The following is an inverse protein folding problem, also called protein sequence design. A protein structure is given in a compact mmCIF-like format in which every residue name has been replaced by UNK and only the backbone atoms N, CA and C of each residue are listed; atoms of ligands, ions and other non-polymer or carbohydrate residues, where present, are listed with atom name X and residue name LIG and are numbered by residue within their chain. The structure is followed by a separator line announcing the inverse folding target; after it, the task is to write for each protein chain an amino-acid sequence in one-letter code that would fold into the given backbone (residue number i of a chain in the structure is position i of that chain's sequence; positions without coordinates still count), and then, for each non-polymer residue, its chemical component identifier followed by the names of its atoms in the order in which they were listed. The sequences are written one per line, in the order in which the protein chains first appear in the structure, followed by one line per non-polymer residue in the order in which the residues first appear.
data_IF_910211105349
#
_entry.id   IF_910211105349
#
_cell.length_a   1.000
_cell.length_b   1.000
_cell.length_c   1.000
_cell.angle_alpha   90.00
_cell.angle_beta   90.00
_cell.angle_gamma   90.00
#
_symmetry.space_group_name_H-M   'P 1'
#
loop_
_entity.id
_entity.type
_entity.pdbx_description
1 polymer ?
#
# COMPACT_ATOMS: atom_id res chain seq x y z
N UNK A 1 2.38 -18.35 -2.79
CA UNK A 1 3.84 -18.00 -2.64
C UNK A 1 2.72 -17.66 -0.64
N UNK A 2 3.95 -17.71 0.08
CA UNK A 2 3.83 -17.53 1.63
C UNK A 2 3.88 -16.47 2.55
N UNK A 3 3.11 -15.44 1.97
CA UNK A 3 3.23 -13.85 2.75
C UNK A 3 3.92 -13.54 3.82
N UNK A 4 3.47 -14.59 4.75
CA UNK A 4 3.72 -14.55 5.94
C UNK A 4 5.12 -14.50 6.73
N UNK A 5 5.84 -15.08 5.40
CA UNK A 5 7.52 -14.85 5.64
C UNK A 5 8.44 -13.72 5.44
N UNK A 6 7.52 -12.65 4.42
CA UNK A 6 7.70 -11.76 3.45
C UNK A 6 7.64 -10.06 4.36
N UNK A 7 8.35 -9.44 4.72
CA UNK A 7 8.49 -8.19 4.91
C UNK A 7 7.75 -7.20 4.19
N UNK A 8 6.79 -6.75 4.72
CA UNK A 8 5.59 -6.17 4.32
C UNK A 8 5.83 -4.76 4.75
N UNK A 9 6.08 -3.71 3.57
CA UNK A 9 6.46 -2.12 3.65
C UNK A 9 5.07 -1.34 2.80
N UNK A 10 5.16 -0.04 3.11
CA UNK A 10 4.25 0.48 2.14
C UNK A 10 4.67 2.02 2.46
N UNK A 11 4.44 2.42 1.04
CA UNK A 11 5.06 4.07 1.20
C UNK A 11 4.30 5.23 1.24
N UNK A 12 4.31 5.89 1.64
CA UNK A 12 3.63 7.39 2.38
C UNK A 12 3.57 8.82 0.98
N UNK A 13 2.71 8.91 0.61
CA UNK A 13 2.89 9.99 -0.28
C UNK A 13 2.91 10.36 -1.90
N UNK A 14 2.84 8.98 -2.55
CA UNK A 14 3.39 8.77 -3.78
C UNK A 14 2.26 9.14 -4.26
N UNK A 15 1.06 9.75 -4.10
CA UNK A 15 0.31 10.07 -5.13
C UNK A 15 -0.25 11.96 -5.43
N UNK A 16 -0.40 12.56 -5.79
CA UNK A 16 -0.75 14.08 -5.77
C UNK A 16 -2.10 13.77 -5.21
N UNK A 17 -2.17 15.00 -3.99
CA UNK A 17 -3.22 15.44 -2.89
C UNK A 17 -3.49 14.04 -2.40
N UNK A 18 -3.10 13.09 -1.92
CA UNK A 18 -3.95 12.42 -1.84
C UNK A 18 -3.56 12.32 0.25
N UNK A 19 -1.72 13.03 0.71
CA UNK A 19 -1.81 13.27 1.98
C UNK A 19 -2.89 14.48 2.57
N UNK A 20 -3.13 14.96 1.63
CA UNK A 20 -4.31 16.62 2.23
C UNK A 20 -5.85 15.57 1.90
N UNK A 21 -5.97 15.08 1.35
CA UNK A 21 -7.47 14.83 1.65
C UNK A 21 -7.36 13.99 2.87
N UNK A 22 -6.58 12.87 2.85
CA UNK A 22 -6.52 11.77 4.05
C UNK A 22 -6.50 12.74 5.76
N UNK A 23 -5.98 14.36 4.78
CA UNK A 23 -5.55 14.66 6.48
C UNK A 23 -4.41 14.69 7.52
N UNK A 24 -3.28 14.12 6.35
CA UNK A 24 -1.96 14.09 7.21
C UNK A 24 -0.98 14.71 7.09
N UNK A 25 -0.91 15.55 6.25
CA UNK A 25 0.01 16.40 5.82
C UNK A 25 0.45 17.20 7.27
N UNK A 26 -0.03 17.14 8.37
CA UNK A 26 0.49 17.96 9.57
C UNK A 26 1.72 16.55 10.24
N UNK A 27 1.30 15.56 9.61
CA UNK A 27 2.22 14.18 10.68
C UNK A 27 3.26 14.21 10.02
N UNK A 28 3.38 15.19 8.77
CA UNK A 28 4.90 15.42 7.74
C UNK A 28 5.53 16.10 7.51
N UNK A 29 4.94 17.18 8.65
CA UNK A 29 5.28 18.83 8.04
C UNK A 29 7.16 18.76 8.55
N UNK A 30 7.25 18.44 9.57
CA UNK A 30 8.87 18.38 10.02
C UNK A 30 9.75 16.65 8.82
N UNK A 31 9.50 16.26 8.15
CA UNK A 31 9.92 15.68 6.89
C UNK A 31 10.50 16.25 5.90
N UNK A 32 11.45 16.54 5.94
CA UNK A 32 11.87 16.96 4.63
C UNK A 32 12.64 16.35 3.86
N UNK A 33 11.50 16.73 1.80
CA UNK A 33 12.56 16.20 0.71
C UNK A 33 13.02 16.87 0.20
N UNK A 34 14.22 16.44 -0.50
CA UNK A 34 14.88 16.97 -1.61
C UNK A 34 14.37 17.66 -2.46
N UNK A 35 12.98 16.84 -3.05
CA UNK A 35 11.74 16.98 -4.04
C UNK A 35 10.62 17.66 -3.88
N UNK A 36 9.33 18.22 -4.05
CA UNK A 36 8.70 18.78 -3.50
C UNK A 36 7.43 17.41 -3.56
N UNK A 37 7.54 16.62 -4.57
CA UNK A 37 6.54 15.27 -5.30
C UNK A 37 7.19 13.94 -4.80
N UNK A 38 8.26 14.25 -3.48
CA UNK A 38 8.92 12.92 -3.29
C UNK A 38 8.24 11.86 -2.12
N UNK A 39 7.71 11.20 -2.71
CA UNK A 39 7.05 10.36 -0.93
C UNK A 39 7.51 10.88 0.07
N UNK A 40 7.15 10.81 1.05
CA UNK A 40 7.82 10.70 2.31
C UNK A 40 8.31 9.91 3.27
N UNK A 41 8.07 8.83 3.11
CA UNK A 41 9.08 7.63 3.79
C UNK A 41 8.39 6.26 3.27
N UNK A 42 8.88 5.50 3.64
CA UNK A 42 8.79 3.93 3.99
C UNK A 42 8.31 3.88 5.27
N UNK A 43 7.28 3.38 5.41
CA UNK A 43 6.59 2.03 6.74
C UNK A 43 6.16 0.91 6.82
N UNK A 44 6.28 0.02 7.79
CA UNK A 44 6.19 -1.12 7.82
C UNK A 44 4.81 -1.58 8.30
N UNK A 45 4.16 -2.62 7.60
CA UNK A 45 2.62 -2.59 8.10
C UNK A 45 2.15 -4.65 8.41
N UNK A 46 4.16 -4.74 8.07
CA UNK A 46 3.88 -6.34 9.03
C UNK A 46 5.66 -6.79 8.89
N UNK A 47 5.86 -7.25 9.89
CA UNK A 47 7.51 -7.77 10.22
C UNK A 47 7.40 -9.36 10.34
N UNK A 48 8.09 -10.08 9.56
CA UNK A 48 7.40 -11.46 10.25
C UNK A 48 8.35 -12.86 11.18
N UNK A 49 9.57 -11.42 11.85
CA UNK A 49 10.36 -11.58 12.98
C UNK A 49 9.82 -11.34 14.40
N UNK A 50 8.84 -10.12 14.29
CA UNK A 50 8.43 -9.30 15.43
C UNK A 50 8.20 -9.80 16.22
N UNK A 51 8.47 -9.62 17.68
CA UNK A 51 7.35 -9.81 18.72
C UNK A 51 6.72 -8.49 19.16
N UNK A 52 6.59 -7.80 18.43
CA UNK A 52 5.66 -6.15 18.26
C UNK A 52 4.36 -6.62 17.27
N UNK A 53 3.40 -5.52 17.75
CA UNK A 53 1.87 -5.81 17.27
C UNK A 53 2.39 -5.77 15.03
N UNK A 54 3.65 -5.39 15.26
CA UNK A 54 3.94 -5.64 13.35
C UNK A 54 3.88 -7.20 13.04
N UNK A 55 4.64 -8.06 14.43
CA UNK A 55 4.52 -8.85 14.18
C UNK A 55 3.28 -10.12 13.64
N UNK A 56 1.95 -9.67 13.99
CA UNK A 56 0.55 -9.79 13.74
C UNK A 56 0.51 -9.83 12.15
N UNK A 57 0.33 -10.82 11.52
CA UNK A 57 -0.29 -11.21 9.94
C UNK A 57 -1.52 -10.45 9.93
N UNK A 58 -1.33 -9.36 9.03
CA UNK A 58 -2.74 -8.36 9.09
C UNK A 58 -3.18 -8.61 7.86
N UNK A 59 -2.75 -9.18 7.01
CA UNK A 59 -3.61 -9.51 5.68
C UNK A 59 -4.56 -10.18 5.30
N UNK A 60 -5.88 -9.74 5.01
CA UNK A 60 -6.67 -10.36 4.45
C UNK A 60 -6.80 -10.71 3.29
N UNK A 61 -7.72 -11.69 2.65
CA UNK A 61 -8.19 -11.91 1.32
C UNK A 61 -9.53 -11.38 0.93
N UNK A 62 -10.69 -11.50 1.91
CA UNK A 62 -12.31 -11.23 1.51
C UNK A 62 -12.62 -10.62 2.91
N UNK A 63 -12.09 -10.59 3.91
CA UNK A 63 -12.21 -10.26 5.42
C UNK A 63 -11.36 -8.90 6.01
N UNK A 64 -12.27 -6.97 5.82
CA UNK A 64 -11.42 -6.36 6.36
C UNK A 64 -11.96 -6.37 8.14
N UNK A 65 -11.20 -6.69 9.04
CA UNK A 65 -11.61 -6.51 10.29
C UNK A 65 -11.32 -4.72 11.01
N UNK A 66 -12.42 -4.30 11.70
CA UNK A 66 -12.08 -3.01 12.33
C UNK A 66 -11.81 -3.36 14.04
N UNK A 67 -11.31 -2.51 14.57
CA UNK A 67 -11.45 -2.58 16.01
C UNK A 67 -12.80 -2.64 16.45
N UNK A 68 -12.39 -3.14 18.16
CA UNK A 68 -13.80 -3.41 18.45
C UNK A 68 -14.33 -2.11 19.24
N UNK A 69 -13.44 -1.13 19.07
CA UNK A 69 -13.93 0.54 19.54
C UNK A 69 -14.63 1.35 18.12
N UNK A 70 -14.92 2.01 18.11
CA UNK A 70 -15.41 2.68 16.83
C UNK A 70 -14.10 3.44 16.99
N UNK A 71 -13.99 3.76 15.40
CA UNK A 71 -12.83 4.10 14.80
C UNK A 71 -13.11 4.84 13.44
N UNK A 72 -12.17 5.74 13.21
CA UNK A 72 -12.45 6.25 11.72
C UNK A 72 -11.68 6.18 10.29
N UNK A 73 -12.07 4.58 10.45
CA UNK A 73 -10.99 3.75 9.26
C UNK A 73 -11.55 4.09 7.73
N UNK A 74 -10.57 4.09 6.75
CA UNK A 74 -10.80 4.43 4.84
C UNK A 74 -9.95 3.86 4.46
N UNK A 75 -10.48 3.37 2.98
CA UNK A 75 -10.16 2.35 2.28
C UNK A 75 -8.70 3.55 1.64
N UNK A 76 -7.43 2.85 1.66
CA UNK A 76 -6.52 3.35 0.76
C UNK A 76 -5.93 2.37 -0.42
N UNK A 77 -6.68 2.48 -1.50
CA UNK A 77 -6.34 1.60 -2.66
C UNK A 77 -4.69 1.72 -3.70
N UNK A 78 -4.56 0.78 -3.64
CA UNK A 78 -2.75 0.47 -3.25
C UNK A 78 -2.62 -0.57 -4.66
N UNK A 79 -0.92 -0.27 -5.30
CA UNK A 79 -1.23 -1.46 -6.17
C UNK A 79 0.03 -1.70 -5.22
N UNK A 80 0.52 -3.12 -4.14
CA UNK A 80 1.26 -3.73 -4.08
C UNK A 80 1.95 -4.59 -4.69
N UNK A 81 3.20 -4.34 -4.92
CA UNK A 81 4.33 -5.26 -5.72
C UNK A 81 5.26 -6.09 -5.06
N UNK A 82 5.63 -7.24 -5.48
CA UNK A 82 6.37 -8.35 -4.54
C UNK A 82 7.84 -7.92 -5.23
N UNK A 83 8.72 -7.57 -4.25
CA UNK A 83 10.49 -7.42 -5.00
C UNK A 83 11.30 -8.27 -4.81
N UNK A 84 11.98 -8.77 -5.22
CA UNK A 84 13.04 -9.57 -4.83
C UNK A 84 14.36 -8.88 -4.46
N UNK A 85 14.72 -8.67 -2.87
CA UNK A 85 15.92 -7.91 -2.17
C UNK A 85 17.22 -8.51 -2.94
N UNK A 86 18.05 -7.13 -3.52
CA UNK A 86 19.38 -8.10 -3.47
C UNK A 86 20.47 -7.32 -2.35
N UNK A 87 21.37 -7.96 -1.66
CA UNK A 87 22.13 -7.37 -0.76
C UNK A 87 23.12 -7.41 -1.32
N UNK A 88 24.27 -6.53 -0.97
CA UNK A 88 25.89 -6.59 -1.26
C UNK A 88 26.64 -7.27 0.17
N UNK A 89 27.61 -7.48 0.36
CA UNK A 89 28.61 -8.38 1.31
C UNK A 89 28.57 -7.47 2.57
N UNK A 90 27.93 -6.73 2.59
CA UNK A 90 27.28 -5.59 3.83
C UNK A 90 26.07 -5.43 4.49
N UNK A 91 25.29 -6.08 3.69
CA UNK A 91 23.54 -6.23 4.08
C UNK A 91 23.16 -4.95 3.71
N UNK A 92 23.90 -4.20 2.61
CA UNK A 92 22.67 -2.79 2.02
C UNK A 92 21.94 -3.52 1.11
N UNK A 93 20.33 -2.97 0.89
CA UNK A 93 19.90 -2.83 -0.71
C UNK A 93 21.01 -2.47 -1.80
N UNK A 94 20.90 -3.15 -2.94
CA UNK A 94 21.61 -2.93 -3.87
C UNK A 94 20.82 -2.86 -4.79
N UNK A 95 19.70 -3.83 -4.99
CA UNK A 95 19.03 -3.72 -5.70
C UNK A 95 17.99 -4.34 -5.44
N UNK A 96 16.75 -3.56 -6.05
CA UNK A 96 15.20 -4.69 -5.95
C UNK A 96 14.73 -4.88 -7.25
N UNK A 97 14.05 -6.21 -7.74
CA UNK A 97 13.31 -7.01 -8.59
C UNK A 97 12.48 -7.09 -8.41
N UNK A 98 11.56 -5.94 -9.50
CA UNK A 98 9.77 -6.73 -9.20
C UNK A 98 9.76 -7.72 -10.07
N UNK A 99 8.78 -8.42 -9.61
CA UNK A 99 8.20 -9.70 -10.01
C UNK A 99 7.06 -9.89 -10.77
N UNK A 100 6.07 -9.48 -9.58
CA UNK A 100 4.68 -9.39 -9.74
C UNK A 100 3.65 -8.25 -8.70
N UNK A 101 2.68 -7.84 -9.15
CA UNK A 101 1.60 -7.16 -8.76
C UNK A 101 0.45 -7.37 -8.67
N UNK A 102 -0.45 -6.68 -7.37
CA UNK A 102 -1.46 -7.04 -7.31
C UNK A 102 -2.36 -6.06 -6.25
N UNK A 103 -3.50 -6.16 -6.59
CA UNK A 103 -4.59 -5.05 -5.77
C UNK A 103 -4.26 -4.96 -4.47
N UNK A 104 -4.27 -3.95 -3.64
CA UNK A 104 -3.95 -3.72 -1.92
C UNK A 104 -4.81 -2.42 -1.25
N UNK A 105 -5.56 -2.70 -0.30
CA UNK A 105 -6.42 -2.08 0.43
C UNK A 105 -5.29 -1.68 1.37
N UNK A 106 -4.26 -0.84 1.72
CA UNK A 106 -3.84 0.05 2.66
C UNK A 106 -4.74 0.52 4.05
N UNK A 107 -5.73 -0.06 4.27
CA UNK A 107 -6.65 0.55 5.28
C UNK A 107 -5.72 1.37 6.54
N UNK A 108 -6.80 2.64 6.94
CA UNK A 108 -6.06 3.46 7.86
C UNK A 108 -6.85 3.58 8.47
N UNK A 109 -6.71 3.84 9.41
CA UNK A 109 -7.44 4.26 11.42
C UNK A 109 -6.71 5.55 11.01
N UNK A 110 -7.66 7.12 10.98
CA UNK A 110 -7.94 8.21 11.10
C UNK A 110 -7.68 8.30 12.82
N UNK A 111 -6.20 8.38 13.47
CA UNK A 111 -5.96 8.33 14.94
C UNK A 111 -5.09 9.43 14.83
N UNK A 112 -5.93 10.37 15.94
CA UNK A 112 -4.99 11.45 16.79
C UNK A 112 -4.20 10.98 17.36
N UNK A 113 -2.44 12.13 17.48
CA UNK A 113 -1.25 11.53 18.09
C UNK A 113 -0.78 10.25 18.12
N UNK A 114 -0.87 9.60 16.91
CA UNK A 114 -0.26 8.16 16.47
C UNK A 114 1.55 8.92 16.25
N UNK A 115 2.54 8.43 17.22
CA UNK A 115 3.94 8.42 16.75
C UNK A 115 4.74 8.29 15.62
N UNK A 116 3.91 6.98 15.11
CA UNK A 116 4.47 6.01 13.88
C UNK A 116 3.24 5.77 12.82
N UNK A 117 3.39 5.66 11.54
CA UNK A 117 2.22 5.45 10.94
C UNK A 117 1.99 3.71 10.56
N UNK A 118 2.86 3.25 10.96
CA UNK A 118 2.17 1.75 11.01
C UNK A 118 1.54 1.63 12.15
N UNK A 119 1.60 2.72 13.39
CA UNK A 119 0.20 2.55 14.39
C UNK A 119 -1.15 2.89 13.98
N UNK A 120 -1.00 3.41 12.59
CA UNK A 120 -2.53 3.61 12.10
C UNK A 120 -3.16 2.72 11.04
N UNK A 121 -1.45 2.31 10.57
CA UNK A 121 -1.31 1.23 9.57
C UNK A 121 -2.12 -0.52 10.48
N UNK A 122 -1.69 -0.93 11.27
CA UNK A 122 -1.69 -2.33 11.79
C UNK A 122 -2.77 -2.34 12.91
N UNK A 123 -2.93 -2.71 13.09
CA UNK A 123 -4.13 -3.16 14.49
C UNK A 123 -4.77 -4.38 14.79
N UNK A 124 -4.17 -5.77 13.46
CA UNK A 124 -4.13 -7.12 13.98
C UNK A 124 -4.66 -7.46 12.51
N UNK A 125 -5.20 -8.58 13.26
CA UNK A 125 -5.63 -9.69 11.77
C UNK A 125 -6.40 -9.13 11.18
N UNK A 126 -6.22 -8.98 9.69
CA UNK A 126 -6.71 -8.42 8.62
C UNK A 126 -6.98 -6.84 8.37
N UNK A 127 -6.22 -6.56 8.84
CA UNK A 127 -6.22 -4.42 9.07
C UNK A 127 -6.03 -4.48 7.86
N UNK A 128 -5.59 -5.07 6.23
CA UNK A 128 -5.05 -4.86 5.14
C UNK A 128 -6.04 -6.08 4.50
N UNK A 129 -6.05 -5.16 2.82
CA UNK A 129 -6.37 -6.30 2.29
C UNK A 129 -5.48 -6.59 0.80
N UNK A 130 -5.47 -8.20 -0.07
CA UNK A 130 -4.66 -8.10 -0.48
C UNK A 130 -5.51 -8.81 -2.16
N UNK A 131 -5.44 -8.58 -3.02
CA UNK A 131 -6.06 -9.39 -4.13
C UNK A 131 -5.45 -10.96 -4.30
N UNK A 132 -5.96 -11.55 -4.70
CA UNK A 132 -5.82 -13.33 -4.56
C UNK A 132 -5.37 -13.46 -5.95
N UNK A 133 -5.06 -12.57 -6.91
CA UNK A 133 -4.57 -12.96 -8.19
C UNK A 133 -3.39 -12.06 -8.55
N UNK A 134 -2.65 -12.83 -9.28
CA UNK A 134 -1.06 -11.94 -9.28
C UNK A 134 -0.81 -11.68 -10.93
N UNK A 135 -0.62 -10.04 -11.25
CA UNK A 135 0.03 -10.56 -12.55
C UNK A 135 1.44 -10.03 -12.77
N UNK A 136 2.21 -10.66 -13.99
CA UNK A 136 3.72 -10.70 -13.91
C UNK A 136 4.16 -9.69 -14.43
N UNK A 137 5.52 -8.78 -13.64
CA UNK A 137 5.71 -7.73 -14.17
C UNK A 137 6.88 -8.29 -15.37
N UNK A 138 6.54 -7.70 -16.64
CA UNK A 138 7.73 -8.09 -17.89
C UNK A 138 8.54 -7.05 -17.67
N UNK A 139 8.62 -5.98 -17.47
CA UNK A 139 9.81 -5.10 -17.14
C UNK A 139 9.18 -4.05 -16.65
N UNK A 140 9.86 -2.95 -15.40
CA UNK A 140 9.44 -2.29 -14.11
C UNK A 140 10.28 -1.29 -14.90
N UNK A 141 10.04 -0.55 -15.81
CA UNK A 141 10.35 0.35 -16.79
C UNK A 141 9.20 1.09 -17.38
N UNK A 142 9.52 2.44 -17.77
CA UNK A 142 8.38 2.66 -18.98
C UNK A 142 8.15 1.84 -20.43
N UNK A 143 7.06 1.56 -20.96
CA UNK A 143 6.81 0.56 -21.88
C UNK A 143 6.29 -0.78 -21.43
N UNK A 144 6.57 -1.05 -20.33
CA UNK A 144 6.11 -2.26 -19.66
C UNK A 144 4.78 -2.25 -19.37
N UNK A 145 4.05 -3.51 -19.26
CA UNK A 145 2.67 -3.62 -18.95
C UNK A 145 2.12 -2.76 -18.25
N UNK A 146 2.62 -2.50 -16.97
CA UNK A 146 1.96 -1.95 -16.11
C UNK A 146 1.18 -0.45 -16.40
N UNK A 147 2.31 0.12 -17.79
CA UNK A 147 1.54 1.59 -18.38
C UNK A 147 -0.09 1.53 -18.34
N UNK A 148 -0.55 0.03 -18.70
CA UNK A 148 -1.71 0.03 -19.31
C UNK A 148 -2.80 0.24 -17.92
N UNK A 149 -2.57 -0.40 -17.25
CA UNK A 149 -3.26 -0.52 -15.87
C UNK A 149 -3.64 0.93 -15.48
N UNK A 150 -4.86 0.72 -14.52
CA UNK A 150 -5.65 1.80 -13.60
C UNK A 150 -5.80 0.98 -13.17
N UNK A 151 -6.26 1.83 -12.01
CA UNK A 151 -6.36 1.17 -9.70
C UNK A 151 -7.69 2.55 -9.80
N UNK A 152 -8.71 1.20 -9.49
CA UNK A 152 -9.84 2.67 -8.96
C UNK A 152 -10.55 1.70 -7.63
N UNK A 153 -11.31 2.27 -6.31
CA UNK A 153 -11.94 1.58 -5.49
C UNK A 153 -13.35 1.71 -5.39
N UNK A 154 -14.30 0.82 -4.48
CA UNK A 154 -15.78 0.78 -4.88
C UNK A 154 -15.91 0.47 -3.13
N UNK A 155 -17.10 1.02 -2.59
CA UNK A 155 -17.72 0.53 -1.43
C UNK A 155 -19.15 0.39 -1.67
N UNK A 156 -19.27 -0.26 -1.14
CA UNK A 156 -20.70 -0.79 -1.55
C UNK A 156 -21.55 -1.20 -0.60
N UNK A 157 -22.36 -0.06 0.05
CA UNK A 157 -23.26 0.46 1.29
C UNK A 157 -24.30 0.35 1.21
N UNK A 158 -25.40 -0.56 1.74
CA UNK A 158 -27.26 -0.73 1.60
C UNK A 158 -27.11 -1.23 0.65
N UNK A 159 -26.71 -1.38 -0.34
CA UNK A 159 -26.99 -2.40 -1.63
C UNK A 159 -26.17 -1.51 -2.75
N UNK A 160 -26.15 0.01 -2.03
CA UNK A 160 -25.48 0.92 -3.29
C UNK A 160 -24.17 1.06 -3.71
N UNK A 161 -23.50 1.16 -4.33
CA UNK A 161 -22.52 0.91 -5.03
C UNK A 161 -22.10 2.67 -5.35
N UNK A 162 -20.65 3.04 -4.53
CA UNK A 162 -20.21 4.43 -4.38
C UNK A 162 -18.94 4.77 -4.69
N UNK A 163 -18.18 4.91 -6.00
CA UNK A 163 -16.77 5.24 -5.79
C UNK A 163 -16.23 6.13 -4.78
N UNK A 164 -15.12 4.89 -4.21
CA UNK A 164 -14.28 5.30 -3.04
C UNK A 164 -12.89 6.34 -3.52
N UNK A 165 -12.55 5.26 -3.79
CA UNK A 165 -11.01 6.06 -5.09
C UNK A 165 -11.28 6.47 -6.40
N UNK A 166 -10.30 7.19 -7.05
CA UNK A 166 -10.67 7.93 -8.30
C UNK A 166 -9.99 6.91 -9.23
N UNK A 167 -10.39 6.67 -10.35
CA UNK A 167 -10.27 5.62 -11.24
C UNK A 167 -9.00 6.24 -12.10
N UNK A 168 -7.82 6.26 -11.71
CA UNK A 168 -6.23 6.69 -12.39
C UNK A 168 -5.43 5.73 -12.86
N UNK A 169 -4.62 6.31 -13.87
CA UNK A 169 -3.44 5.28 -14.14
C UNK A 169 -2.35 4.90 -13.43
N UNK A 170 -1.67 4.19 -13.62
CA UNK A 170 -0.92 3.87 -12.41
C UNK A 170 0.70 4.95 -12.96
N UNK A 171 0.31 5.16 -14.17
CA UNK A 171 1.73 6.39 -14.19
C UNK A 171 0.93 7.67 -14.10
N UNK A 172 0.17 8.10 -13.05
CA UNK A 172 -0.10 8.94 -12.01
C UNK A 172 1.14 9.21 -10.80
N UNK A 173 1.17 7.95 -10.44
CA UNK A 173 2.34 8.03 -9.52
C UNK A 173 3.41 8.79 -9.88
N UNK A 174 3.93 9.73 -8.65
CA UNK A 174 4.52 10.70 -8.57
C UNK A 174 6.86 9.87 -9.13
N UNK A 175 6.37 8.96 -7.99
CA UNK A 175 7.58 8.21 -7.69
C UNK A 175 7.03 6.99 -8.52
N UNK A 176 7.46 6.66 -9.62
CA UNK A 176 7.07 4.83 -10.56
C UNK A 176 8.44 4.74 -10.70
N UNK A 177 8.21 3.04 -11.48
CA UNK A 177 9.60 2.43 -12.33
C UNK A 177 10.75 2.53 -11.26
N UNK A 178 11.48 3.02 -12.51
CA UNK A 178 13.14 3.20 -11.92
C UNK A 178 13.39 4.47 -10.84
N UNK A 179 12.78 5.60 -11.12
CA UNK A 179 12.67 6.25 -10.34
C UNK A 179 11.90 5.70 -8.76
N UNK A 180 10.93 5.27 -8.71
CA UNK A 180 10.52 4.61 -7.42
C UNK A 180 11.82 3.67 -6.70
N UNK A 181 12.01 3.03 -7.53
CA UNK A 181 13.26 1.62 -7.08
C UNK A 181 14.33 2.17 -6.73
N UNK A 182 14.87 2.95 -7.05
CA UNK A 182 15.85 3.87 -6.68
C UNK A 182 15.50 4.75 -5.50
N UNK A 183 14.35 5.26 -5.19
CA UNK A 183 14.40 5.43 -4.29
C UNK A 183 13.60 4.98 -2.93
N UNK A 184 13.31 3.85 -3.27
CA UNK A 184 13.23 2.33 -2.68
C UNK A 184 13.93 2.08 -1.45
N UNK A 185 15.29 1.75 -2.72
CA UNK A 185 17.39 1.55 -2.25
C UNK A 185 17.25 2.60 -1.20
N UNK A 186 17.08 3.41 -1.60
CA UNK A 186 18.01 4.86 -0.77
C UNK A 186 17.30 4.44 0.65
N UNK A 187 16.15 4.65 0.65
CA UNK A 187 15.51 4.84 2.19
C UNK A 187 15.44 3.69 3.25
N UNK A 188 15.41 2.01 2.43
CA UNK A 188 16.00 1.35 2.65
C UNK A 188 17.29 1.17 3.45
N UNK A 189 18.15 1.63 2.91
CA UNK A 189 19.29 1.90 3.58
C UNK A 189 19.35 2.71 4.56
N UNK A 190 19.13 3.83 4.33
CA UNK A 190 18.87 5.16 5.08
C UNK A 190 18.13 5.79 5.99
N UNK A 191 16.71 5.07 5.67
CA UNK A 191 16.08 6.07 6.44
C UNK A 191 16.22 5.81 8.13
N UNK A 192 15.55 6.94 8.77
CA UNK A 192 16.29 7.07 10.37
C UNK A 192 14.43 7.06 11.11
N UNK A 193 14.55 6.53 12.21
CA UNK A 193 13.92 6.60 13.31
C UNK A 193 13.64 8.13 13.44
N UNK A 194 12.76 8.83 12.59
CA UNK A 194 12.56 10.20 13.02
C UNK A 194 10.84 10.58 12.44
N UNK A 195 10.66 11.18 13.80
CA UNK A 195 9.33 11.80 13.88
C UNK A 195 8.05 10.48 13.40
N UNK A 196 7.08 10.37 12.29
CA UNK A 196 6.26 9.32 11.71
C UNK A 196 7.00 8.08 11.10
N UNK A 197 8.50 7.68 10.99
CA UNK A 197 9.15 6.92 10.23
C UNK A 197 9.65 6.47 11.41
N UNK A 198 9.87 5.27 10.60
CA UNK A 198 11.23 3.95 11.24
C UNK A 198 11.62 3.57 10.89
N UNK A 199 13.06 3.26 11.11
CA UNK A 199 14.27 2.83 10.21
C UNK A 199 13.97 1.38 10.07
N UNK A 200 14.04 1.44 8.50
CA UNK A 200 13.94 0.41 8.04
C UNK A 200 14.95 -0.87 7.85
N UNK A 201 16.55 0.07 7.45
CA UNK A 201 17.28 -0.79 7.54
C UNK A 201 17.46 -1.96 8.99
N UNK A 202 17.23 -1.15 10.24
CA UNK A 202 16.77 -2.29 11.60
C UNK A 202 16.11 -3.29 11.47
N UNK A 203 14.46 -2.78 10.73
CA UNK A 203 13.76 -3.79 10.60
C UNK A 203 14.13 -5.15 9.71
N UNK A 204 14.81 -4.65 8.45
CA UNK A 204 15.62 -5.66 7.40
C UNK A 204 16.43 -6.79 8.61
N UNK A 205 17.02 -5.99 9.15
CA UNK A 205 18.08 -6.90 10.28
C UNK A 205 17.19 -7.74 11.06
N UNK A 206 16.47 -6.82 11.70
CA UNK A 206 15.81 -7.61 12.43
C UNK A 206 14.81 -8.77 12.13
N UNK A 207 14.65 -8.93 10.71
CA UNK A 207 13.79 -10.06 10.02
C UNK A 207 15.19 -10.85 9.16
N UNK A 208 15.72 -10.93 9.33
CA UNK A 208 17.23 -12.32 8.91
C UNK A 208 17.49 -11.30 7.57
N UNK A 209 17.81 -10.38 7.15
CA UNK A 209 17.48 -9.79 5.76
C UNK A 209 16.97 -10.17 4.90
N UNK A 210 15.64 -10.22 4.60
CA UNK A 210 14.55 -11.18 3.96
C UNK A 210 14.81 -11.07 2.27
N UNK A 211 14.81 -12.16 2.15
CA UNK A 211 15.35 -12.01 0.43
C UNK A 211 13.84 -11.49 -0.29
N UNK A 212 12.84 -11.05 0.45
CA UNK A 212 11.84 -10.48 -0.72
C UNK A 212 10.86 -9.70 0.88
N UNK A 213 10.28 -8.46 -0.15
CA UNK A 213 9.51 -7.49 -0.47
C UNK A 213 8.12 -7.50 -0.66
N UNK A 214 7.24 -7.25 0.31
CA UNK A 214 5.88 -7.12 -0.38
C UNK A 214 5.81 -5.36 -0.21
N UNK A 215 5.86 -4.48 -1.24
CA UNK A 215 5.60 -2.91 -0.91
C UNK A 215 4.79 -2.35 -1.97
N UNK A 216 3.90 -1.98 -0.82
CA UNK A 216 2.79 -1.00 -1.46
C UNK A 216 2.41 0.39 -1.77
N UNK A 217 2.31 1.08 -2.53
CA UNK A 217 3.49 2.32 -3.45
C UNK A 217 2.88 2.99 -3.56
N UNK A 218 1.63 3.21 -2.58
CA UNK A 218 1.00 4.83 -2.33
C UNK A 218 -0.24 4.59 -2.76
N UNK A 219 -1.20 5.29 -1.96
CA UNK A 219 -2.85 5.03 -2.22
C UNK A 219 -3.01 6.10 -3.55
N UNK A 220 -4.08 5.78 -4.02
CA UNK A 220 -4.38 7.41 -4.67
C UNK A 220 -5.21 7.70 -4.31
N UNK A 221 -5.77 9.02 -5.20
CA UNK A 221 -6.84 9.83 -4.69
C UNK A 221 -8.25 9.69 -4.02
N UNK A 222 -8.88 9.81 -3.11
CA UNK A 222 -10.32 10.20 -2.83
C UNK A 222 -10.98 10.63 -4.04
N UNK A 223 -12.40 10.07 -3.92
CA UNK A 223 -13.62 9.87 -5.09
C UNK A 223 -14.69 10.94 -3.45
N UNK A 224 -15.21 11.84 -4.04
CA UNK A 224 -16.03 12.61 -3.02
C UNK A 224 -16.87 11.90 -1.80
N UNK A 225 -17.15 10.53 -2.29
CA UNK A 225 -17.70 9.40 -1.18
C UNK A 225 -16.44 9.47 -0.27
N UNK A 226 -15.64 8.47 -1.06
CA UNK A 226 -14.56 7.92 -0.10
C UNK A 226 -13.85 9.24 0.64
N UNK A 227 -13.62 10.55 0.61
CA UNK A 227 -13.66 11.74 1.26
C UNK A 227 -13.68 11.78 2.49
N UNK A 228 -15.37 12.13 2.55
CA UNK A 228 -16.36 12.30 3.18
C UNK A 228 -16.63 11.21 4.17
N UNK A 229 -16.72 10.03 4.00
CA UNK A 229 -17.66 8.67 4.57
C UNK A 229 -16.14 8.10 4.63
N UNK A 230 -16.24 7.38 6.20
CA UNK A 230 -15.48 6.28 7.06
C UNK A 230 -16.14 5.10 6.82
N UNK A 231 -15.14 3.93 6.77
CA UNK A 231 -15.80 2.73 6.77
C UNK A 231 -16.92 2.37 7.79
N UNK A 232 -18.17 1.30 7.91
CA UNK A 232 -19.13 1.27 8.44
C UNK A 232 -18.79 -0.76 8.46
N UNK A 233 -19.12 -1.41 9.16
CA UNK A 233 -19.56 -2.46 9.35
C UNK A 233 -20.48 -3.57 8.76
N UNK A 234 -20.22 -4.33 7.92
CA UNK A 234 -21.42 -4.54 6.74
C UNK A 234 -20.97 -4.14 4.87
N UNK A 235 -20.12 -3.03 5.31
CA UNK A 235 -19.81 -2.57 3.86
C UNK A 235 -18.47 -3.64 2.98
N UNK A 236 -19.09 -3.42 1.82
CA UNK A 236 -18.41 -4.08 1.27
C UNK A 236 -17.21 -3.17 -0.03
N UNK A 237 -16.03 -3.64 0.20
CA UNK A 237 -14.91 -2.86 -0.20
C UNK A 237 -14.56 -3.77 -1.78
N UNK A 238 -14.14 -2.92 -3.01
CA UNK A 238 -13.59 -3.29 -3.87
C UNK A 238 -12.27 -2.38 -4.07
N UNK A 239 -11.47 -2.79 -4.47
CA UNK A 239 -10.00 -2.14 -5.10
C UNK A 239 -9.88 -3.28 -6.39
N UNK A 240 -9.57 -2.54 -7.68
CA UNK A 240 -9.49 -2.70 -8.77
C UNK A 240 -8.43 -2.59 -9.60
N UNK A 241 -7.77 -3.44 -10.01
CA UNK A 241 -6.86 -3.07 -11.10
C UNK A 241 -7.11 -3.51 -12.27
N UNK A 242 -7.00 -3.21 -13.91
CA UNK A 242 -7.50 -3.59 -14.84
C UNK A 242 -6.30 -2.99 -15.81
N UNK A 243 -6.41 -3.62 -16.85
CA UNK A 243 -5.99 -3.14 -18.26
C UNK A 243 -6.60 -2.19 -18.99
N UNK A 244 -6.73 -1.30 -19.31
CA UNK A 244 -7.47 -0.43 -19.96
C UNK A 244 -7.25 -0.61 -20.88
N UNK A 245 -6.87 -1.15 -22.15
CA UNK A 245 -7.03 -1.67 -23.35
C UNK A 245 -8.04 -2.89 -23.82
N UNK A 246 -8.27 -3.67 -22.63
CA UNK A 246 -9.20 -4.93 -22.34
C UNK A 246 -10.22 -4.55 -21.63
N UNK A 247 -10.58 -4.00 -20.52
CA UNK A 247 -11.16 -4.10 -19.22
C UNK A 247 -11.21 -2.72 -18.97
N UNK A 248 -12.76 -2.09 -18.53
CA UNK A 248 -13.26 -1.22 -17.60
C UNK A 248 -13.35 -1.63 -16.28
N UNK A 249 -13.40 -0.08 -15.49
CA UNK A 249 -13.62 0.03 -13.83
C UNK A 249 -14.91 -0.81 -13.44
N UNK A 250 -15.08 -1.78 -13.93
CA UNK A 250 -16.41 -3.22 -13.37
C UNK A 250 -16.20 -3.91 -12.79
N UNK A 251 -16.98 -4.84 -12.29
CA UNK A 251 -17.16 -5.89 -11.35
C UNK A 251 -16.83 -7.01 -12.21
N UNK A 252 -16.80 -7.16 -13.48
CA UNK A 252 -16.23 -8.25 -14.25
C UNK A 252 -15.52 -9.23 -14.20
N UNK A 253 -15.32 -10.09 -14.27
CA UNK A 253 -13.72 -10.86 -13.90
C UNK A 253 -13.28 -11.20 -14.94
N UNK A 254 -11.96 -11.00 -15.19
CA UNK A 254 -11.33 -10.84 -16.72
C UNK A 254 -9.45 -11.37 -16.41
N UNK A 255 -8.92 -11.97 -17.24
CA UNK A 255 -7.67 -12.38 -16.93
C UNK A 255 -6.70 -11.13 -16.91
N UNK A 256 -7.02 -9.95 -17.50
CA UNK A 256 -6.11 -8.66 -17.01
C UNK A 256 -6.71 -7.76 -16.41
N UNK A 257 -7.55 -8.57 -15.36
CA UNK A 257 -8.37 -7.82 -14.17
C UNK A 257 -7.62 -8.18 -12.90
N UNK A 258 -7.54 -7.57 -11.66
CA UNK A 258 -7.17 -8.43 -10.01
C UNK A 258 -8.79 -7.55 -9.56
N UNK A 259 -9.30 -8.14 -8.91
CA UNK A 259 -10.23 -7.64 -8.01
C UNK A 259 -9.65 -8.03 -6.53
N UNK A 260 -9.52 -7.32 -5.47
CA UNK A 260 -9.64 -7.58 -4.11
C UNK A 260 -11.13 -7.04 -3.66
N UNK A 261 -11.82 -8.25 -3.11
CA UNK A 261 -13.22 -8.03 -2.42
C UNK A 261 -12.71 -8.42 -1.15
N UNK A 262 -13.51 -7.05 -0.49
CA UNK A 262 -13.12 -7.63 1.59
C UNK A 262 -15.01 -7.23 1.88
N UNK A 263 -15.45 -8.05 3.11
CA UNK A 263 -16.36 -7.39 3.39
C UNK A 263 -15.72 -7.01 5.23
N UNK A 264 -16.64 -5.46 5.59
CA UNK A 264 -16.43 -5.14 6.51
C UNK A 264 -16.53 -5.50 7.82
N UNK A 265 -15.78 -6.15 9.00
CA UNK A 265 -16.41 -6.58 9.89
C UNK A 265 -16.14 -5.95 11.27
#
# INVERSE_FOLDING_TARGET
MQLKYVICLGVAGNFAHHLEQAGELEDFKNIVTDVEDAPKGIFPFYLPASDSFLGLYSIGTDTLTLPPYEVNAQVEPEIAVLFDIVYNDVNEVVDLKANQFTTFNDCTIRKEGAKKISEKKSWGLNSKGIGNKWISIDTFEEGGIMDNYHLCSFVKRDGVVHPYGVDAPLLGYSYFYTKLKNWLIDKMNTQEDFGPLENIAMHLNDCNYPSQALISIGATAYAEFGEHNYLQRGDEVYVIAYDSRYDDADFSVSSTKVILYQVVR
#
